data_IF_659337338517
#
_entry.id   IF_659337338517
#
_cell.length_a   1.000
_cell.length_b   1.000
_cell.length_c   1.000
_cell.angle_alpha   90.00
_cell.angle_beta   90.00
_cell.angle_gamma   90.00
#
_symmetry.space_group_name_H-M   'P 1'
#
loop_
_entity.id
_entity.type
_entity.pdbx_description
1 polymer ?
#
# COMPACT_ATOMS: atom_id res chain seq x y z
N UNK A 1 -24.23 25.87 14.22
CA UNK A 1 -22.96 24.53 14.14
C UNK A 1 -22.05 25.55 15.06
N UNK A 2 -21.59 24.84 16.35
CA UNK A 2 -21.15 25.94 17.67
C UNK A 2 -19.53 25.62 17.11
N UNK A 3 -18.64 27.07 17.41
CA UNK A 3 -17.08 26.75 17.28
C UNK A 3 -16.51 25.46 17.67
N UNK A 4 -17.24 24.94 18.91
CA UNK A 4 -16.72 23.63 19.65
C UNK A 4 -17.17 22.61 19.01
N UNK A 5 -18.43 22.01 17.86
CA UNK A 5 -18.31 21.17 17.20
C UNK A 5 -17.20 21.20 16.13
N UNK A 6 -16.64 21.94 15.43
CA UNK A 6 -15.85 22.14 14.22
C UNK A 6 -14.47 21.74 15.07
N UNK A 7 -14.41 22.33 16.45
CA UNK A 7 -12.86 21.89 17.02
C UNK A 7 -12.56 20.25 17.67
N UNK A 8 -13.69 19.77 17.87
CA UNK A 8 -14.22 18.64 18.15
C UNK A 8 -14.03 17.30 17.29
N UNK A 9 -14.32 17.69 15.95
CA UNK A 9 -14.46 17.00 14.67
C UNK A 9 -12.86 17.13 14.28
N UNK A 10 -11.84 17.81 14.61
CA UNK A 10 -10.87 18.56 13.98
C UNK A 10 -9.53 17.49 14.97
N UNK A 11 -10.23 17.98 16.10
CA UNK A 11 -9.33 16.71 17.30
C UNK A 11 -9.09 15.27 16.56
N UNK A 12 -10.51 14.65 16.80
CA UNK A 12 -10.75 13.14 16.15
C UNK A 12 -10.12 13.00 14.90
N UNK A 13 -10.69 13.78 13.77
CA UNK A 13 -9.74 12.81 12.54
C UNK A 13 -8.58 13.95 11.98
N UNK A 14 -8.27 14.55 12.66
CA UNK A 14 -6.55 14.79 12.82
C UNK A 14 -5.88 13.67 14.09
N UNK A 15 -6.20 13.03 15.14
CA UNK A 15 -5.58 11.88 15.79
C UNK A 15 -5.63 10.86 14.82
N UNK A 16 -6.98 10.52 14.23
CA UNK A 16 -7.15 9.36 13.29
C UNK A 16 -5.59 9.41 12.18
N UNK A 17 -5.88 10.50 11.42
CA UNK A 17 -4.68 10.73 10.11
C UNK A 17 -3.01 10.97 10.63
N UNK A 18 -3.17 11.08 12.27
CA UNK A 18 -1.52 10.99 12.36
C UNK A 18 -1.25 9.20 12.69
N UNK A 19 -1.76 8.42 13.67
CA UNK A 19 -1.68 7.25 13.21
C UNK A 19 -1.83 6.37 12.45
N UNK A 20 -2.49 6.61 11.45
CA UNK A 20 -2.45 6.21 10.06
C UNK A 20 -1.09 5.67 9.38
N UNK A 21 -0.27 6.58 9.31
CA UNK A 21 1.17 7.12 8.80
C UNK A 21 2.41 6.46 9.53
N UNK A 22 2.01 5.67 10.79
CA UNK A 22 2.87 5.16 11.51
C UNK A 22 3.25 3.69 10.93
N UNK A 23 4.39 3.18 11.33
CA UNK A 23 5.28 1.71 10.61
C UNK A 23 4.50 1.01 11.66
N UNK A 24 3.78 1.05 12.72
CA UNK A 24 3.04 0.02 13.52
C UNK A 24 1.70 0.19 13.42
N UNK A 25 0.87 1.03 12.60
CA UNK A 25 -0.31 0.95 12.24
C UNK A 25 -0.66 0.21 11.24
N UNK A 26 -0.12 -0.56 10.42
CA UNK A 26 -0.09 -1.62 9.39
C UNK A 26 -1.61 -2.79 9.45
N UNK A 27 -2.13 -2.19 10.59
CA UNK A 27 -2.66 -3.63 11.10
C UNK A 27 -2.67 -4.87 12.27
N UNK A 28 -3.15 -4.64 12.89
CA UNK A 28 -3.05 -6.40 13.96
C UNK A 28 -2.61 -7.81 13.16
N UNK A 29 -3.04 -8.01 12.26
CA UNK A 29 -2.90 -9.32 11.82
C UNK A 29 -1.86 -9.60 11.26
N UNK A 30 -0.41 -8.58 11.12
CA UNK A 30 1.07 -8.88 10.66
C UNK A 30 1.98 -9.53 11.44
N UNK A 31 2.57 -10.21 11.31
CA UNK A 31 4.12 -10.54 11.79
C UNK A 31 4.89 -9.05 12.66
N UNK A 32 5.32 -8.91 13.18
CA UNK A 32 6.72 -7.86 13.61
C UNK A 32 7.21 -8.02 12.37
N UNK A 33 7.13 -5.63 11.87
CA UNK A 33 8.09 -5.85 10.77
C UNK A 33 7.60 -6.14 9.02
N UNK A 34 6.76 -7.43 9.05
CA UNK A 34 5.75 -7.19 8.00
C UNK A 34 4.78 -6.01 6.94
N UNK A 35 4.51 -5.45 7.59
CA UNK A 35 3.91 -4.69 7.09
C UNK A 35 4.45 -3.35 6.97
N UNK A 36 5.61 -3.09 7.57
CA UNK A 36 6.83 -2.10 6.91
C UNK A 36 7.46 -2.82 5.73
N UNK A 37 8.07 -3.97 5.97
CA UNK A 37 8.22 -4.47 4.44
C UNK A 37 7.26 -4.39 3.20
N UNK A 38 5.97 -4.56 3.45
CA UNK A 38 4.78 -4.46 2.46
C UNK A 38 4.94 -3.00 1.85
N UNK A 39 5.16 -2.50 3.07
CA UNK A 39 4.95 -0.31 2.79
C UNK A 39 6.14 0.16 1.50
N UNK A 40 7.37 -0.53 1.98
CA UNK A 40 8.79 -0.52 1.23
C UNK A 40 8.50 -0.78 -0.21
N UNK A 41 7.94 -2.13 -0.33
CA UNK A 41 7.94 -2.64 -1.77
C UNK A 41 6.59 -1.66 -2.37
N UNK A 42 5.41 -1.49 -1.85
CA UNK A 42 4.84 -0.54 -2.48
C UNK A 42 5.60 0.93 -2.70
N UNK A 43 5.69 1.29 -1.91
CA UNK A 43 6.42 2.72 -2.36
C UNK A 43 7.70 2.59 -3.27
N UNK A 44 8.30 1.66 -3.47
CA UNK A 44 9.45 0.83 -4.46
C UNK A 44 8.44 1.02 -5.99
N UNK A 45 7.45 1.16 -5.75
CA UNK A 45 7.08 1.01 -7.18
C UNK A 45 7.18 -0.24 -7.79
N UNK A 46 7.13 -1.51 -7.11
CA UNK A 46 7.91 -2.43 -8.05
C UNK A 46 6.53 -3.41 -8.32
N UNK A 47 6.25 -4.10 -9.56
CA UNK A 47 5.15 -5.37 -9.65
C UNK A 47 5.03 -6.29 -9.17
N UNK A 48 3.92 -6.32 -8.66
CA UNK A 48 3.39 -7.74 -7.93
C UNK A 48 3.19 -8.62 -9.30
N UNK A 49 3.86 -9.88 -9.46
CA UNK A 49 4.02 -10.53 -10.22
C UNK A 49 2.64 -11.31 -10.19
N UNK A 50 2.16 -11.25 -11.44
CA UNK A 50 0.62 -12.21 -11.44
C UNK A 50 0.17 -13.36 -12.04
N UNK A 51 -0.57 -14.09 -11.47
CA UNK A 51 -0.44 -15.44 -11.75
C UNK A 51 -0.23 -16.08 -13.60
N UNK A 52 0.58 -16.65 -13.69
CA UNK A 52 2.04 -17.09 -14.77
C UNK A 52 2.99 -15.88 -14.97
N UNK A 53 3.34 -14.97 -13.92
CA UNK A 53 3.85 -14.12 -14.58
C UNK A 53 5.92 -14.71 -13.43
N UNK A 54 5.43 -15.53 -12.96
CA UNK A 54 6.37 -16.26 -11.92
C UNK A 54 7.15 -17.02 -12.40
N UNK A 55 8.47 -16.43 -12.07
CA UNK A 55 10.03 -17.34 -13.09
C UNK A 55 9.82 -16.10 -13.90
N UNK A 56 8.75 -15.21 -14.61
CA UNK A 56 9.42 -14.21 -15.65
C UNK A 56 10.28 -12.73 -15.28
N UNK A 57 10.73 -12.28 -15.94
CA UNK A 57 11.68 -11.11 -15.73
C UNK A 57 10.60 -9.50 -16.55
N UNK A 58 10.88 -8.76 -15.80
CA UNK A 58 9.94 -7.47 -16.28
C UNK A 58 9.74 -7.33 -17.63
N UNK A 59 11.10 -8.05 -18.54
CA UNK A 59 11.61 -7.99 -20.18
C UNK A 59 10.56 -8.66 -20.46
N UNK A 60 10.69 -9.82 -20.38
CA UNK A 60 9.91 -11.02 -20.84
C UNK A 60 8.43 -11.06 -20.48
N UNK A 61 7.56 -10.31 -19.09
CA UNK A 61 6.20 -10.04 -19.48
C UNK A 61 5.94 -8.51 -20.20
N UNK A 62 7.06 -7.74 -20.67
CA UNK A 62 6.68 -6.79 -21.70
C UNK A 62 6.65 -7.25 -23.05
N UNK A 63 7.54 -8.34 -23.20
CA UNK A 63 7.68 -8.90 -24.98
C UNK A 63 6.47 -9.31 -25.05
N UNK A 64 5.81 -9.89 -24.08
CA UNK A 64 4.42 -11.25 -23.95
C UNK A 64 3.62 -10.19 -24.62
N UNK A 65 3.10 -8.88 -23.43
CA UNK A 65 2.20 -7.74 -23.79
C UNK A 65 2.79 -7.16 -25.12
N UNK A 66 3.80 -7.15 -25.65
CA UNK A 66 3.70 -6.64 -26.69
C UNK A 66 2.83 -7.25 -27.96
N UNK A 67 3.34 -8.70 -27.60
CA UNK A 67 2.72 -9.94 -29.09
C UNK A 67 1.38 -9.68 -28.49
N UNK A 68 0.30 -9.32 -27.87
CA UNK A 68 -0.70 -9.37 -27.31
C UNK A 68 -1.29 -10.28 -26.34
N UNK A 69 -0.64 -10.87 -25.47
CA UNK A 69 -1.03 -11.64 -23.96
C UNK A 69 -1.38 -11.09 -22.77
N UNK A 70 -2.41 -11.11 -22.65
CA UNK A 70 -2.94 -10.59 -21.42
C UNK A 70 -2.28 -11.38 -19.97
N UNK A 71 -1.06 -11.33 -19.54
CA UNK A 71 -0.15 -11.70 -18.65
C UNK A 71 -0.81 -11.15 -17.40
#
# INVERSE_FOLDING_TARGET
MSPRETSEIASVYGAFLLTASSPRSYGGALLPGEGGAMAAYVAEGKRIPRRGEIGLTSDQIAAYEDVGFVM
#
